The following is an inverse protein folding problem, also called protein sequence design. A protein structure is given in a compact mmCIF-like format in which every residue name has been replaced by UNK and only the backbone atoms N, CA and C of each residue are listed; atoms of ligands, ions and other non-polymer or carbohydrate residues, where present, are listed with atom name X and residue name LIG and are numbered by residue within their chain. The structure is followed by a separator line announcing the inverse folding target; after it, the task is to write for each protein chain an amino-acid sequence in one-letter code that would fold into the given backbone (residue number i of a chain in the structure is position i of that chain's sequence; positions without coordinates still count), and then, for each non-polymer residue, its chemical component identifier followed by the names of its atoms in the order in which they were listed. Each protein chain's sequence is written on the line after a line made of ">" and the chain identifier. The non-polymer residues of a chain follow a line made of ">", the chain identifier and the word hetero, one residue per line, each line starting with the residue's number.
data_IF_909619249648
#
_entry.id   IF_909619249648
#
_cell.length_a   1.000
_cell.length_b   1.000
_cell.length_c   1.000
_cell.angle_alpha   90.00
_cell.angle_beta   90.00
_cell.angle_gamma   90.00
#
_symmetry.space_group_name_H-M   'P 1'
#
loop_
_entity.id
_entity.type
_entity.pdbx_description
1 polymer ?
#
# COMPACT_ATOMS: atom_id res chain seq x y z
N UNK A 1 26.15 23.93 -11.02
CA UNK A 1 24.57 24.03 -11.32
C UNK A 1 24.04 23.88 -12.98
N UNK A 2 24.85 23.04 -13.56
CA UNK A 2 24.96 23.20 -14.89
C UNK A 2 25.33 21.88 -15.41
N UNK A 3 25.18 20.55 -14.42
CA UNK A 3 25.54 19.27 -15.28
C UNK A 3 24.58 18.74 -16.49
N UNK A 4 23.15 19.05 -16.34
CA UNK A 4 22.27 18.94 -17.42
C UNK A 4 22.36 19.40 -18.74
N UNK A 5 22.77 20.60 -18.48
CA UNK A 5 23.01 21.80 -19.98
C UNK A 5 24.63 20.65 -20.59
N UNK A 6 25.52 20.38 -19.92
CA UNK A 6 26.60 19.63 -20.04
C UNK A 6 26.67 18.33 -20.67
N UNK A 7 25.60 17.65 -19.96
CA UNK A 7 25.03 16.13 -20.47
C UNK A 7 24.65 16.38 -21.94
N UNK A 8 23.87 17.23 -21.87
CA UNK A 8 22.45 17.08 -23.10
C UNK A 8 23.82 18.10 -24.61
N UNK A 9 24.73 18.39 -24.44
CA UNK A 9 25.79 19.35 -25.02
C UNK A 9 26.69 18.34 -25.48
N UNK A 10 27.06 17.48 -24.69
CA UNK A 10 27.88 16.75 -25.34
C UNK A 10 27.48 15.14 -26.08
N UNK A 11 26.10 14.98 -25.16
CA UNK A 11 25.50 13.77 -26.03
C UNK A 11 24.72 14.35 -27.39
N UNK A 12 24.45 15.40 -27.81
CA UNK A 12 24.32 15.96 -29.22
C UNK A 12 24.96 16.90 -29.87
N UNK A 13 26.28 16.98 -29.37
CA UNK A 13 27.11 17.87 -30.61
C UNK A 13 28.27 16.57 -30.89
N UNK A 14 28.88 15.63 -29.39
CA UNK A 14 29.82 15.21 -29.78
C UNK A 14 29.77 13.25 -30.03
N UNK A 15 28.50 12.52 -29.96
CA UNK A 15 28.20 11.47 -29.96
C UNK A 15 28.83 10.62 -29.04
N UNK A 16 30.13 11.32 -28.38
CA UNK A 16 30.75 10.60 -27.20
C UNK A 16 29.70 9.48 -25.82
N UNK A 17 29.69 8.69 -25.86
CA UNK A 17 29.03 7.48 -25.35
C UNK A 17 29.87 8.42 -23.71
N UNK A 18 28.99 9.19 -23.20
CA UNK A 18 29.02 9.78 -22.00
C UNK A 18 27.89 9.46 -20.55
N UNK A 19 28.73 9.46 -19.64
CA UNK A 19 28.34 8.41 -18.55
C UNK A 19 27.47 9.82 -17.61
N UNK A 20 26.34 9.10 -17.62
CA UNK A 20 24.77 9.62 -17.08
C UNK A 20 25.51 11.10 -15.77
N UNK A 21 25.42 11.61 -15.47
CA UNK A 21 25.32 12.29 -14.18
C UNK A 21 24.78 11.91 -13.13
N UNK A 22 24.80 11.66 -12.16
CA UNK A 22 24.18 11.15 -10.65
C UNK A 22 23.02 11.96 -10.54
N UNK A 23 23.00 13.58 -10.78
CA UNK A 23 22.11 14.14 -10.90
C UNK A 23 20.89 14.30 -11.75
N UNK A 24 21.42 13.71 -13.11
CA UNK A 24 20.49 13.54 -13.83
C UNK A 24 19.53 11.62 -13.83
N UNK A 25 20.67 10.90 -13.18
CA UNK A 25 20.15 9.39 -12.66
C UNK A 25 18.72 9.75 -11.62
N UNK A 26 18.99 10.43 -10.27
CA UNK A 26 18.07 10.89 -9.32
C UNK A 26 17.27 12.23 -9.83
N UNK A 27 16.59 12.76 -10.63
CA UNK A 27 16.02 13.36 -11.17
C UNK A 27 15.01 12.20 -12.42
N UNK A 28 15.46 11.49 -13.20
CA UNK A 28 15.05 10.51 -13.66
C UNK A 28 14.15 9.44 -13.14
N UNK A 29 14.61 9.07 -12.06
CA UNK A 29 13.89 8.45 -10.70
C UNK A 29 13.42 9.16 -10.22
N UNK A 30 13.08 10.12 -9.74
CA UNK A 30 12.01 11.04 -9.27
C UNK A 30 10.58 10.91 -10.04
N UNK A 31 10.72 11.36 -11.24
CA UNK A 31 9.82 11.71 -12.65
C UNK A 31 9.14 10.45 -13.00
N UNK A 32 9.85 9.08 -12.54
CA UNK A 32 9.04 7.75 -12.62
C UNK A 32 8.56 7.80 -11.40
N UNK A 33 8.22 8.16 -10.18
CA UNK A 33 7.73 8.31 -9.35
C UNK A 33 6.06 9.09 -9.48
N UNK A 34 5.72 9.82 -10.40
CA UNK A 34 4.79 10.35 -10.82
C UNK A 34 4.13 9.89 -10.92
N UNK A 35 2.91 9.97 -10.82
CA UNK A 35 1.73 8.94 -11.51
C UNK A 35 1.18 9.63 -12.88
N UNK A 36 1.27 9.02 -13.70
CA UNK A 36 1.37 9.43 -15.25
C UNK A 36 -0.25 10.09 -15.71
N UNK A 37 -0.97 9.76 -14.80
CA UNK A 37 -2.76 9.84 -14.95
C UNK A 37 -3.07 10.14 -13.75
N UNK A 38 -4.59 10.85 -13.75
CA UNK A 38 -5.29 10.70 -12.99
C UNK A 38 -6.08 9.72 -13.09
N UNK A 39 -6.24 8.79 -13.74
CA UNK A 39 -6.70 6.99 -13.79
C UNK A 39 -6.48 6.49 -12.62
N UNK A 40 -4.75 6.46 -12.40
CA UNK A 40 -4.63 5.59 -10.53
C UNK A 40 -4.67 6.24 -9.67
N UNK A 41 -5.16 7.76 -9.71
CA UNK A 41 -6.45 7.96 -8.53
C UNK A 41 -7.76 7.88 -8.70
N UNK A 42 -7.77 7.60 -9.31
CA UNK A 42 -9.60 7.71 -9.82
C UNK A 42 -9.89 6.25 -9.25
N UNK A 43 -8.88 5.13 -9.64
CA UNK A 43 -8.93 3.59 -9.35
C UNK A 43 -8.77 3.77 -7.72
N UNK A 44 -7.80 4.51 -7.27
CA UNK A 44 -7.76 4.50 -5.65
C UNK A 44 -8.89 5.09 -5.18
N UNK A 45 -9.76 5.80 -5.57
CA UNK A 45 -11.35 6.51 -4.97
C UNK A 45 -12.65 5.57 -4.81
N UNK A 46 -12.12 4.98 -6.21
CA UNK A 46 -13.26 3.74 -6.69
C UNK A 46 -12.88 2.45 -5.64
N UNK A 47 -12.11 2.28 -5.22
CA UNK A 47 -11.66 0.83 -4.51
C UNK A 47 -11.94 1.23 -3.25
N UNK A 48 -11.52 2.55 -2.48
CA UNK A 48 -12.28 2.94 -1.18
C UNK A 48 -13.44 3.20 -0.87
N UNK A 49 -14.60 3.65 -1.92
CA UNK A 49 -15.86 3.47 -1.83
C UNK A 49 -16.34 1.90 -1.98
N UNK A 50 -15.94 1.28 -2.50
CA UNK A 50 -15.88 -0.47 -2.59
C UNK A 50 -15.87 -1.05 -1.15
N UNK A 51 -14.58 -0.29 -0.51
CA UNK A 51 -13.97 -0.79 0.67
C UNK A 51 -14.94 -0.11 1.67
N UNK A 52 -15.14 0.92 1.63
CA UNK A 52 -16.15 1.57 2.80
C UNK A 52 -17.53 1.66 2.85
N UNK A 53 -18.07 0.42 2.14
CA UNK A 53 -19.38 0.04 1.62
C UNK A 53 -20.42 0.02 3.12
N UNK A 54 -21.12 0.19 3.44
CA UNK A 54 -22.02 -0.21 4.33
C UNK A 54 -21.70 -1.32 5.59
N UNK A 55 -21.55 -2.13 5.09
CA UNK A 55 -21.11 -3.72 5.91
C UNK A 55 -20.14 -3.25 6.77
N UNK A 56 -19.39 -2.70 5.82
CA UNK A 56 -17.75 -2.75 6.19
C UNK A 56 -17.50 -1.10 7.13
N UNK A 57 -18.45 -0.04 7.60
CA UNK A 57 -18.17 0.68 7.57
C UNK A 57 -17.81 0.56 9.43
N UNK A 58 -18.02 -0.62 9.92
CA UNK A 58 -17.63 -1.01 11.79
C UNK A 58 -16.25 -1.24 11.83
N UNK A 59 -15.85 -1.27 10.57
CA UNK A 59 -14.00 -1.21 10.81
C UNK A 59 -13.55 0.00 10.92
N UNK A 60 -12.57 0.00 11.57
CA UNK A 60 -11.54 0.80 12.13
C UNK A 60 -10.50 1.69 10.88
N UNK A 61 -10.15 2.92 11.19
CA UNK A 61 -9.77 4.24 10.03
C UNK A 61 -8.19 3.18 9.80
N UNK A 62 -7.52 2.34 10.84
CA UNK A 62 -6.31 1.92 10.51
C UNK A 62 -6.71 0.45 9.60
N UNK A 63 -7.89 -0.31 9.97
CA UNK A 63 -7.99 -1.52 8.98
C UNK A 63 -8.60 -1.10 7.45
N UNK A 64 -9.36 -0.18 7.47
CA UNK A 64 -9.40 0.49 6.20
C UNK A 64 -8.53 1.34 5.39
N UNK A 65 -7.52 1.65 5.98
CA UNK A 65 -5.86 2.03 5.80
C UNK A 65 -5.01 0.51 5.03
N UNK A 66 -5.09 -0.14 5.39
CA UNK A 66 -4.54 -1.44 5.48
C UNK A 66 -5.32 -2.41 4.23
N UNK A 67 -6.52 -2.61 4.27
CA UNK A 67 -7.39 -3.11 2.80
C UNK A 67 -7.12 -2.10 1.97
N UNK A 68 -7.07 -0.63 1.76
CA UNK A 68 -6.62 -0.25 0.63
C UNK A 68 -5.64 0.02 0.01
N UNK A 69 -4.32 -0.02 1.28
CA UNK A 69 -3.01 -0.58 0.63
C UNK A 69 -2.79 -2.22 0.09
N UNK A 70 -3.73 -3.09 0.68
CA UNK A 70 -3.28 -4.41 -0.26
C UNK A 70 -4.13 -4.42 -1.43
N UNK A 71 -5.37 -3.33 -1.56
CA UNK A 71 -5.55 -3.62 -2.86
C UNK A 71 -5.17 -2.79 -4.20
N UNK A 72 -4.22 -1.78 -3.36
CA UNK A 72 -3.44 -0.93 -4.74
C UNK A 72 -1.95 -1.13 -4.58
N UNK A 73 -1.44 -1.75 -3.85
CA UNK A 73 0.00 -2.56 -4.00
C UNK A 73 0.18 -3.78 -4.04
N UNK A 74 -0.60 -4.35 -3.47
CA UNK A 74 -1.06 -6.33 -3.27
C UNK A 74 -0.92 -6.38 -4.61
N UNK A 75 -0.70 -7.57 -4.39
CA UNK A 75 -0.66 -8.50 -5.47
C UNK A 75 -2.37 -9.13 -6.53
N UNK A 76 -2.75 -8.98 -7.53
CA UNK A 76 -4.11 -9.25 -7.90
C UNK A 76 -4.25 -10.69 -6.79
N UNK A 77 -5.64 -10.43 -6.65
CA UNK A 77 -5.99 -11.58 -6.19
C UNK A 77 -6.08 -12.71 -6.73
N UNK A 78 -6.14 -13.29 -7.90
CA UNK A 78 -5.95 -14.27 -9.00
C UNK A 78 -4.57 -14.62 -9.02
N UNK A 79 -2.86 -13.95 -8.56
CA UNK A 79 -2.07 -14.19 -8.67
C UNK A 79 -1.59 -14.53 -7.13
N UNK A 80 -2.20 -14.01 -6.45
CA UNK A 80 -2.06 -14.31 -4.56
C UNK A 80 -2.05 -15.83 -3.93
N UNK A 81 -1.34 -16.63 -4.19
CA UNK A 81 -1.42 -17.94 -3.64
C UNK A 81 -1.38 -18.01 -1.88
N UNK A 82 -2.85 -18.57 -1.64
CA UNK A 82 -3.39 -18.17 -0.29
C UNK A 82 -2.77 -19.33 0.61
N UNK A 83 -2.57 -20.73 -0.18
CA UNK A 83 -1.40 -21.68 0.76
C UNK A 83 -0.90 -21.25 1.58
N UNK A 84 0.44 -20.65 1.47
CA UNK A 84 1.32 -20.79 2.38
C UNK A 84 0.94 -19.37 3.45
N UNK A 85 -0.29 -18.56 3.45
CA UNK A 85 -1.01 -17.37 4.32
C UNK A 85 -1.61 -18.44 5.48
N UNK A 86 -2.33 -19.12 4.77
CA UNK A 86 -3.27 -19.89 5.70
C UNK A 86 -2.50 -21.15 6.21
N UNK A 87 -1.51 -21.40 5.68
CA UNK A 87 -0.46 -22.64 6.47
C UNK A 87 0.01 -21.55 7.29
N UNK A 88 0.51 -20.62 7.42
CA UNK A 88 1.52 -19.94 8.67
C UNK A 88 0.58 -20.11 9.33
N UNK A 89 -0.88 -19.40 9.24
CA UNK A 89 -2.32 -18.92 10.15
C UNK A 89 -2.55 -20.15 10.78
N UNK A 90 -2.85 -21.38 10.04
CA UNK A 90 -3.20 -22.42 10.76
C UNK A 90 -2.29 -23.47 12.09
N UNK A 91 -0.81 -23.25 11.52
CA UNK A 91 -0.05 -23.30 12.86
C UNK A 91 0.46 -22.56 13.96
N UNK A 92 -0.37 -21.37 13.50
CA UNK A 92 -0.52 -19.93 14.59
C UNK A 92 -1.58 -19.70 15.40
N UNK A 93 -2.79 -20.49 14.52
CA UNK A 93 -3.91 -20.65 15.01
C UNK A 93 -4.43 -22.04 14.54
N UNK A 94 -4.75 -23.42 15.69
CA UNK A 94 -4.89 -24.36 15.38
C UNK A 94 -6.37 -24.90 15.03
N UNK A 95 -7.40 -23.47 15.46
CA UNK A 95 -8.89 -23.69 14.78
C UNK A 95 -9.38 -22.17 15.15
N UNK A 96 -10.12 -22.27 13.47
CA UNK A 96 -11.07 -20.87 13.56
C UNK A 96 -11.70 -20.23 15.06
N UNK A 97 -11.74 -21.03 15.64
CA UNK A 97 -12.45 -21.01 17.37
C UNK A 97 -11.47 -21.22 18.76
N UNK A 98 -10.24 -20.85 18.09
CA UNK A 98 -8.94 -20.36 18.85
C UNK A 98 -8.99 -19.13 20.00
N UNK A 99 -9.45 -19.47 21.17
CA UNK A 99 -10.07 -18.73 21.86
C UNK A 99 -9.59 -17.04 21.98
N UNK A 100 -8.16 -17.45 22.10
CA UNK A 100 -7.23 -16.57 22.06
C UNK A 100 -7.50 -15.17 21.28
N UNK A 101 -8.11 -15.84 19.87
CA UNK A 101 -8.71 -14.56 18.69
C UNK A 101 -9.99 -14.00 18.77
N UNK A 102 -10.83 -14.64 19.89
CA UNK A 102 -12.30 -13.88 20.54
C UNK A 102 -11.85 -13.34 21.98
N UNK A 103 -10.62 -13.56 22.14
CA UNK A 103 -10.36 -12.26 23.75
C UNK A 103 -10.41 -10.84 23.23
N UNK A 104 -11.51 -10.05 23.03
CA UNK A 104 -11.87 -9.10 23.41
C UNK A 104 -12.34 -8.61 24.72
N UNK A 105 -11.37 -8.24 25.89
CA UNK A 105 -11.93 -7.56 26.89
C UNK A 105 -12.98 -6.71 26.73
N UNK A 106 -14.19 -7.71 27.20
CA UNK A 106 -15.37 -6.77 27.49
C UNK A 106 -14.91 -6.23 28.81
N UNK A 107 -14.31 -4.90 28.86
CA UNK A 107 -14.37 -4.17 30.13
C UNK A 107 -15.59 -3.80 30.41
N UNK A 108 -16.65 -4.74 31.26
CA UNK A 108 -18.07 -4.57 32.02
C UNK A 108 -18.29 -3.08 32.70
N UNK A 109 -18.30 -2.17 31.59
CA UNK A 109 -18.93 -0.31 32.26
C UNK A 109 -20.32 -1.43 32.05
N UNK A 110 -20.68 -1.51 33.83
CA UNK A 110 -21.76 -1.37 34.37
C UNK A 110 -21.91 -1.98 35.74
N UNK A 111 -21.16 -1.23 36.50
CA UNK A 111 -21.04 -0.99 38.19
C UNK A 111 -21.13 0.42 38.25
N UNK A 112 -22.56 1.17 38.07
CA UNK A 112 -22.67 2.18 39.13
C UNK A 112 -24.06 2.75 38.73
N UNK A 113 -24.94 2.41 38.79
CA UNK A 113 -26.00 2.75 39.25
C UNK A 113 -26.32 2.80 40.76
N UNK A 114 -25.98 3.78 41.65
CA UNK A 114 -26.20 3.97 42.80
C UNK A 114 -25.65 5.31 43.21
N UNK A 115 -26.58 6.10 43.42
CA UNK A 115 -26.83 6.79 44.46
C UNK A 115 -28.34 7.85 44.16
#
# INVERSE_FOLDING_TARGET
>A
INDYRDFIENVLKDSKKYTIPCSIIKARDIIKTIAVSSAEVEKSFLQMNIICSECRIRLRVSNIINLLTISLIGLPLQELDPVPTVKKWLQAHHTADDARVKHKKTVTQDDNRKV
#
